data_IF_338539690962
#
_entry.id   IF_338539690962
#
_cell.length_a   1.000
_cell.length_b   1.000
_cell.length_c   1.000
_cell.angle_alpha   90.00
_cell.angle_beta   90.00
_cell.angle_gamma   90.00
#
_symmetry.space_group_name_H-M   'P 1'
#
loop_
_entity.id
_entity.type
_entity.pdbx_description
1 polymer ?
#
# COMPACT_ATOMS: atom_id res chain seq x y z
N UNK A 1 -26.05 -32.61 -21.23
CA UNK A 1 -25.59 -30.88 -20.60
C UNK A 1 -24.33 -30.59 -19.85
N UNK A 2 -23.48 -30.61 -20.83
CA UNK A 2 -22.52 -29.83 -20.12
C UNK A 2 -22.64 -28.39 -19.45
N UNK A 3 -22.70 -28.49 -18.30
CA UNK A 3 -22.46 -27.33 -17.10
C UNK A 3 -20.87 -26.75 -16.98
N UNK A 4 -20.75 -25.66 -18.16
CA UNK A 4 -19.65 -24.70 -18.64
C UNK A 4 -20.02 -24.05 -17.83
N UNK A 5 -19.63 -24.39 -16.50
CA UNK A 5 -19.21 -23.11 -15.17
C UNK A 5 -17.87 -22.48 -15.86
N UNK A 6 -18.46 -21.26 -16.11
CA UNK A 6 -17.20 -20.02 -16.29
C UNK A 6 -17.05 -19.92 -15.51
N UNK A 7 -16.00 -20.66 -14.57
CA UNK A 7 -14.68 -20.09 -13.20
C UNK A 7 -14.38 -18.94 -12.86
N UNK A 8 -15.27 -17.75 -13.17
CA UNK A 8 -15.05 -16.58 -13.02
C UNK A 8 -14.97 -15.73 -11.47
N UNK A 9 -16.03 -16.64 -10.72
CA UNK A 9 -16.13 -16.41 -9.64
C UNK A 9 -15.51 -17.12 -8.28
N UNK A 10 -14.82 -15.88 -7.04
CA UNK A 10 -14.23 -16.05 -6.49
C UNK A 10 -12.62 -15.17 -6.02
N UNK A 11 -12.12 -15.15 -7.17
CA UNK A 11 -11.20 -14.26 -6.99
C UNK A 11 -11.24 -13.11 -6.63
N UNK A 12 -11.38 -12.68 -5.12
CA UNK A 12 -11.59 -11.67 -4.57
C UNK A 12 -9.77 -11.21 -4.02
N UNK A 13 -9.37 -10.65 -4.48
CA UNK A 13 -8.10 -9.53 -4.58
C UNK A 13 -8.43 -9.05 -3.17
N UNK A 14 -8.26 -9.85 -1.97
CA UNK A 14 -8.14 -8.93 -0.63
C UNK A 14 -6.69 -8.22 -0.88
N UNK A 15 -5.91 -7.91 -1.97
CA UNK A 15 -4.56 -7.38 -2.07
C UNK A 15 -4.75 -5.90 -2.18
N UNK A 16 -5.96 -5.23 -1.84
CA UNK A 16 -6.14 -3.53 -1.98
C UNK A 16 -6.09 -2.66 -1.06
N UNK A 17 -5.81 -3.85 0.22
CA UNK A 17 -5.44 -3.20 1.95
C UNK A 17 -3.82 -3.45 1.72
N UNK A 18 -2.99 -3.97 1.29
CA UNK A 18 -1.22 -4.28 1.81
C UNK A 18 -1.16 -2.60 2.24
N UNK A 19 -0.55 -3.43 3.70
CA UNK A 19 -0.10 -1.91 4.61
C UNK A 19 0.97 -1.40 3.77
N UNK A 20 2.04 -2.40 3.25
CA UNK A 20 2.87 -1.06 2.19
C UNK A 20 2.82 -0.32 1.27
N UNK A 21 1.37 -0.39 0.98
CA UNK A 21 0.98 0.22 -0.28
C UNK A 21 0.23 1.70 0.30
N UNK A 22 -0.51 1.35 1.67
CA UNK A 22 -0.77 2.83 2.45
C UNK A 22 0.31 3.37 2.74
N UNK A 23 1.50 2.77 3.59
CA UNK A 23 2.45 3.47 3.84
C UNK A 23 3.61 4.09 2.54
N UNK A 24 3.65 3.77 1.68
CA UNK A 24 4.20 3.78 0.51
C UNK A 24 3.79 4.93 -0.08
N UNK A 25 2.47 5.22 -0.52
CA UNK A 25 1.56 6.30 -0.89
C UNK A 25 1.54 7.26 0.14
N UNK A 26 1.40 7.37 1.55
CA UNK A 26 1.52 8.32 2.72
C UNK A 26 2.76 9.32 2.61
N UNK A 27 3.93 7.98 2.46
CA UNK A 27 5.12 8.84 2.54
C UNK A 27 5.84 9.20 1.11
N UNK A 28 5.06 8.86 -0.05
CA UNK A 28 5.11 9.64 -1.23
C UNK A 28 4.60 10.85 -1.43
N UNK A 29 3.17 11.20 -0.88
CA UNK A 29 2.83 12.02 -1.23
C UNK A 29 3.37 13.91 -0.14
N UNK A 30 3.84 12.90 1.45
CA UNK A 30 4.47 13.84 2.53
C UNK A 30 5.70 14.17 1.95
N UNK A 31 6.40 13.20 1.39
CA UNK A 31 7.77 13.47 0.58
C UNK A 31 7.96 14.19 -0.75
N UNK A 32 6.81 13.64 -1.60
CA UNK A 32 6.91 15.65 -2.40
C UNK A 32 6.17 16.47 -2.24
N UNK A 33 5.59 16.92 -1.22
CA UNK A 33 5.48 18.05 -0.19
C UNK A 33 6.35 18.92 0.25
N UNK A 34 7.29 17.84 0.82
CA UNK A 34 8.11 18.69 1.67
C UNK A 34 9.77 18.65 0.40
N UNK A 35 9.54 18.15 -0.63
CA UNK A 35 10.23 18.17 -1.58
C UNK A 35 10.56 19.80 -2.55
N UNK A 36 8.94 19.72 -2.78
CA UNK A 36 8.23 21.07 -3.06
C UNK A 36 8.94 22.55 -2.40
N UNK A 37 8.08 22.12 -0.54
CA UNK A 37 8.36 23.24 0.31
C UNK A 37 9.99 23.37 -0.09
N UNK A 38 10.71 22.34 0.05
CA UNK A 38 12.21 22.94 0.11
C UNK A 38 12.93 23.49 -1.17
N UNK A 39 12.12 23.09 -2.09
CA UNK A 39 12.91 24.00 -3.48
C UNK A 39 12.25 25.77 -3.42
N UNK A 40 11.15 25.92 -3.04
CA UNK A 40 10.08 26.90 -3.09
C UNK A 40 10.19 27.88 -1.80
N UNK A 41 10.33 27.35 -0.71
CA UNK A 41 10.52 27.93 0.11
C UNK A 41 11.57 28.39 0.92
N UNK A 42 13.02 27.77 0.74
CA UNK A 42 13.85 28.11 1.10
C UNK A 42 14.39 29.05 1.03
N UNK A 43 14.58 30.55 2.25
CA UNK A 43 14.52 31.50 2.53
C UNK A 43 16.21 31.84 2.54
N UNK A 44 16.92 32.74 2.48
CA UNK A 44 18.22 33.24 2.94
C UNK A 44 18.12 33.48 5.00
N UNK A 45 17.21 33.85 5.66
CA UNK A 45 17.24 33.80 6.68
C UNK A 45 17.17 32.75 7.20
N UNK A 46 16.58 31.44 6.65
CA UNK A 46 16.20 30.08 7.27
C UNK A 46 17.75 29.48 7.14
N UNK A 47 18.20 29.54 5.44
CA UNK A 47 20.08 29.19 5.54
C UNK A 47 20.62 30.06 6.73
N UNK A 48 20.81 31.04 7.46
CA UNK A 48 21.57 31.45 7.94
C UNK A 48 21.52 30.48 9.73
N UNK A 49 20.08 30.34 9.88
CA UNK A 49 19.65 29.21 10.96
C UNK A 49 20.51 27.92 11.08
N UNK A 50 20.10 27.11 9.80
CA UNK A 50 20.38 26.00 9.63
C UNK A 50 21.66 26.00 8.83
N UNK A 51 22.81 26.67 8.47
CA UNK A 51 24.25 27.04 7.97
C UNK A 51 24.14 26.53 6.98
N UNK A 52 23.28 27.22 5.72
CA UNK A 52 22.61 26.43 4.37
C UNK A 52 22.15 25.09 4.20
N UNK A 53 21.60 24.24 4.97
CA UNK A 53 20.65 23.03 4.73
C UNK A 53 19.55 23.28 4.90
N UNK A 54 18.66 22.74 3.95
CA UNK A 54 17.37 22.71 4.14
C UNK A 54 17.07 21.36 3.86
N UNK A 55 16.33 21.36 5.51
CA UNK A 55 15.79 19.82 6.12
C UNK A 55 14.88 19.48 5.61
N UNK A 56 13.74 20.39 4.81
CA UNK A 56 12.43 19.77 4.38
C UNK A 56 12.97 18.99 2.92
N UNK A 57 13.82 19.60 2.08
CA UNK A 57 14.18 18.81 1.42
C UNK A 57 14.91 17.43 1.26
N UNK A 58 15.79 17.77 1.91
CA UNK A 58 16.70 16.66 2.28
C UNK A 58 15.89 15.25 3.09
N UNK A 59 14.69 15.97 3.76
CA UNK A 59 13.54 14.62 4.51
C UNK A 59 13.15 14.30 3.44
N UNK A 60 12.60 15.65 2.41
CA UNK A 60 11.42 15.41 1.38
C UNK A 60 11.84 14.09 0.52
N UNK A 61 13.40 14.23 -0.02
CA UNK A 61 14.04 13.28 -1.12
C UNK A 61 14.22 12.28 -0.14
N UNK A 62 14.71 11.95 1.42
CA UNK A 62 14.20 10.28 1.99
C UNK A 62 13.10 10.03 2.08
N UNK A 63 12.23 10.66 1.80
CA UNK A 63 11.01 10.02 2.01
C UNK A 63 10.03 9.74 0.40
N UNK A 64 10.55 9.89 -0.46
CA UNK A 64 10.60 10.08 -2.01
C UNK A 64 11.21 8.59 -2.31
N UNK A 65 12.37 8.73 -1.82
CA UNK A 65 12.90 7.28 -1.94
C UNK A 65 12.64 6.12 -1.48
N UNK A 66 12.23 6.33 0.27
CA UNK A 66 11.16 5.41 0.83
C UNK A 66 10.20 4.60 0.33
N UNK A 67 9.29 5.75 -0.62
CA UNK A 67 8.12 5.41 -0.82
C UNK A 67 8.53 4.56 -2.06
N UNK A 68 8.78 5.15 -2.97
CA UNK A 68 9.96 4.40 -3.89
C UNK A 68 10.19 2.88 -3.86
N UNK A 69 10.59 2.76 -2.70
CA UNK A 69 11.31 1.57 -2.22
C UNK A 69 9.64 0.33 -1.49
N UNK A 70 9.08 1.22 -1.14
CA UNK A 70 7.69 0.14 -0.74
C UNK A 70 7.05 0.10 -1.60
N UNK A 71 6.59 1.03 -2.72
CA UNK A 71 5.87 0.68 -4.02
C UNK A 71 6.27 -0.37 -5.06
N UNK A 72 7.57 -0.46 -5.17
CA UNK A 72 8.19 -1.61 -5.51
C UNK A 72 7.96 -3.05 -5.18
N UNK A 73 8.22 -2.99 -3.81
CA UNK A 73 8.32 -3.67 -2.82
C UNK A 73 6.78 -4.83 -3.16
N UNK A 74 6.19 -3.83 -2.44
CA UNK A 74 4.65 -4.07 -2.80
C UNK A 74 4.69 -4.58 -4.33
N UNK A 75 4.55 -3.98 -5.65
CA UNK A 75 4.67 -4.47 -6.23
C UNK A 75 4.68 -5.95 -6.81
N UNK A 76 6.27 -6.44 -6.02
CA UNK A 76 7.28 -7.43 -6.11
C UNK A 76 6.57 -8.50 -4.99
N UNK A 77 5.90 -8.44 -4.67
CA UNK A 77 5.21 -9.60 -3.41
C UNK A 77 3.68 -9.08 -3.34
N UNK A 78 2.88 -9.36 -3.96
CA UNK A 78 1.23 -9.38 -3.85
C UNK A 78 0.59 -9.94 -2.90
N UNK A 79 0.04 -9.96 -1.56
CA UNK A 79 -0.43 -10.71 -1.00
C UNK A 79 -2.04 -10.92 -2.02
N UNK A 80 -2.04 -12.54 -1.57
CA UNK A 80 -3.02 -13.33 -2.37
C UNK A 80 -4.05 -14.05 -0.90
N UNK A 81 -5.09 -13.68 -0.56
CA UNK A 81 -5.75 -14.27 0.46
C UNK A 81 -7.11 -14.83 -0.11
N UNK A 82 -7.18 -16.52 0.26
CA UNK A 82 -7.95 -17.19 -0.21
C UNK A 82 -8.70 -16.94 0.81
N UNK A 83 -10.25 -16.75 0.36
CA UNK A 83 -11.06 -17.05 1.42
C UNK A 83 -11.50 -18.37 1.53
N UNK A 84 -11.40 -18.70 2.87
CA UNK A 84 -11.74 -20.43 3.21
C UNK A 84 -12.90 -20.60 4.15
N UNK A 85 -13.77 -19.60 3.60
CA UNK A 85 -15.46 -19.56 4.15
C UNK A 85 -16.34 -20.30 3.50
N UNK A 86 -16.50 -20.88 2.00
CA UNK A 86 -17.08 -21.93 1.73
C UNK A 86 -16.66 -23.27 1.81
N UNK A 87 -16.04 -23.93 2.79
CA UNK A 87 -15.86 -24.95 3.40
C UNK A 87 -17.04 -25.56 4.37
N UNK A 88 -17.61 -24.52 5.33
CA UNK A 88 -17.81 -24.85 6.76
C UNK A 88 -20.04 -24.76 6.35
N UNK A 89 -20.41 -24.48 5.16
CA UNK A 89 -22.24 -24.61 4.94
C UNK A 89 -22.20 -26.17 4.76
N UNK A 90 -21.61 -26.98 4.41
CA UNK A 90 -21.83 -28.26 4.28
C UNK A 90 -22.30 -29.33 5.29
N UNK A 91 -21.57 -29.20 6.56
CA UNK A 91 -21.29 -29.81 7.47
C UNK A 91 -21.90 -30.18 8.31
N UNK A 92 -23.24 -29.47 8.72
CA UNK A 92 -24.33 -29.29 9.76
C UNK A 92 -25.90 -29.98 9.08
N UNK A 93 -26.26 -30.46 8.20
CA UNK A 93 -27.26 -30.99 7.70
C UNK A 93 -27.73 -32.73 7.50
N UNK A 94 -26.40 -33.44 8.39
CA UNK A 94 -26.77 -34.60 7.89
C UNK A 94 -27.48 -35.27 9.05
N UNK A 95 -27.52 -34.96 10.23
CA UNK A 95 -27.65 -35.94 11.18
C UNK A 95 -28.94 -35.38 12.25
N UNK A 96 -29.87 -35.53 11.72
CA UNK A 96 -31.17 -35.40 13.07
C UNK A 96 -32.21 -36.57 12.87
N UNK A 97 -32.40 -37.19 12.05
CA UNK A 97 -33.96 -38.24 11.17
C UNK A 97 -33.00 -39.55 11.30
N UNK A 98 -33.05 -40.17 12.29
CA UNK A 98 -33.12 -41.67 12.49
C UNK A 98 -33.88 -42.39 13.81
#
# INVERSE_FOLDING_TARGET
>A
MRLVSNSNELTKTAGAFDIRNFIGVLLGIFGVILTIVGIVGFTPDEAERTGGIDANLWTGIGLVLTAVLFLVWAKLRPIRIIDTDSAEDTAGTGDTVA
#
